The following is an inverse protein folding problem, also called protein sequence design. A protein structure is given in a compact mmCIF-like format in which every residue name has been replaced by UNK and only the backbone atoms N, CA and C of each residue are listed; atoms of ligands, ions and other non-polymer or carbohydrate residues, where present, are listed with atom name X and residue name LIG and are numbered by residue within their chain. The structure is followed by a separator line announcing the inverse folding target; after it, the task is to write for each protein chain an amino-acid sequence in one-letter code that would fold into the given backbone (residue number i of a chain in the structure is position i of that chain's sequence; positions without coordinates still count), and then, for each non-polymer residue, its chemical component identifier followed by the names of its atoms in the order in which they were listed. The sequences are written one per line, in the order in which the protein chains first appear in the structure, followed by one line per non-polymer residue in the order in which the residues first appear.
data_IF_808987424721
#
_entry.id   IF_808987424721
#
_cell.length_a   1.000
_cell.length_b   1.000
_cell.length_c   1.000
_cell.angle_alpha   90.00
_cell.angle_beta   90.00
_cell.angle_gamma   90.00
#
_symmetry.space_group_name_H-M   'P 1'
#
loop_
_entity.id
_entity.type
_entity.pdbx_description
1 polymer ?
#
# COMPACT_ATOMS: atom_id res chain seq x y z
N UNK A 1 13.02 -5.01 11.81
CA UNK A 1 13.00 -6.07 10.93
C UNK A 1 14.59 -6.12 9.71
N UNK A 2 14.75 -7.64 9.62
CA UNK A 2 15.32 -7.52 8.72
C UNK A 2 15.35 -7.69 6.93
N UNK A 3 15.87 -7.19 5.97
CA UNK A 3 15.67 -7.29 4.84
C UNK A 3 16.94 -6.98 4.19
N UNK A 4 16.37 -7.30 2.65
CA UNK A 4 17.74 -7.55 1.71
C UNK A 4 17.03 -6.29 0.75
N UNK A 5 17.92 -5.62 -0.17
CA UNK A 5 17.35 -4.46 -0.90
C UNK A 5 18.39 -4.01 -1.72
N UNK A 6 18.03 -4.32 -3.36
CA UNK A 6 19.10 -4.14 -4.09
C UNK A 6 18.67 -3.23 -5.58
N UNK A 7 19.53 -2.16 -5.18
CA UNK A 7 19.34 -0.62 -6.40
C UNK A 7 20.28 -0.71 -7.45
N UNK A 8 19.36 -1.24 -8.63
CA UNK A 8 20.48 -0.98 -10.17
C UNK A 8 19.95 0.15 -11.12
N UNK A 9 20.53 1.18 -11.04
CA UNK A 9 20.36 2.07 -12.03
C UNK A 9 21.34 2.21 -13.73
N UNK A 10 20.24 2.32 -14.14
CA UNK A 10 20.44 2.66 -15.64
C UNK A 10 19.66 3.67 -16.27
N UNK A 11 20.77 4.45 -17.24
CA UNK A 11 19.80 5.70 -18.44
C UNK A 11 19.30 6.27 -17.02
N UNK A 12 17.98 6.41 -17.21
CA UNK A 12 17.01 6.83 -16.66
C UNK A 12 15.70 6.60 -15.64
N UNK A 13 16.34 5.23 -15.34
CA UNK A 13 15.17 4.20 -15.06
C UNK A 13 16.52 3.77 -13.52
N UNK A 14 15.73 4.04 -12.57
CA UNK A 14 16.11 3.08 -10.95
C UNK A 14 15.10 1.69 -10.94
N UNK A 15 15.62 0.58 -10.93
CA UNK A 15 15.00 -0.25 -10.32
C UNK A 15 15.81 -0.98 -8.52
N UNK A 16 14.30 -1.02 -7.79
CA UNK A 16 14.47 -1.40 -6.59
C UNK A 16 13.75 -2.90 -6.52
N UNK A 17 15.07 -3.91 -5.56
CA UNK A 17 14.22 -5.06 -5.53
C UNK A 17 14.61 -5.01 -4.25
N UNK A 18 13.46 -6.05 -2.82
CA UNK A 18 13.68 -5.27 -1.81
C UNK A 18 12.62 -6.85 -0.79
N UNK A 19 13.67 -7.42 -0.47
CA UNK A 19 13.26 -9.04 0.37
C UNK A 19 13.27 -8.78 1.55
N UNK A 20 12.07 -8.57 2.34
CA UNK A 20 12.08 -8.56 3.90
C UNK A 20 11.51 -9.83 4.32
N UNK A 21 12.06 -10.29 5.89
CA UNK A 21 11.30 -10.76 6.31
C UNK A 21 10.46 -10.65 7.76
N UNK A 22 9.25 -10.00 7.69
CA UNK A 22 8.08 -9.57 8.53
C UNK A 22 7.36 -11.17 9.31
N UNK A 23 6.84 -10.02 10.60
CA UNK A 23 6.09 -10.97 11.64
C UNK A 23 4.66 -10.48 11.58
N UNK A 24 3.89 -11.68 12.02
CA UNK A 24 2.08 -11.46 12.32
C UNK A 24 2.62 -11.96 14.18
N UNK A 25 2.20 -10.65 14.95
CA UNK A 25 2.73 -10.60 16.08
C UNK A 25 1.17 -11.13 17.00
N UNK A 26 -0.04 -11.14 16.14
CA UNK A 26 -1.83 -11.37 17.02
C UNK A 26 -1.96 -13.14 17.75
N UNK A 27 -2.27 -12.84 18.59
CA UNK A 27 -2.86 -14.55 19.29
C UNK A 27 -2.88 -15.01 18.20
N UNK A 28 -3.95 -15.70 17.38
CA UNK A 28 -4.29 -15.83 16.72
C UNK A 28 -3.29 -16.81 15.29
N UNK A 29 -2.60 -15.67 15.27
CA UNK A 29 -1.11 -16.19 14.41
C UNK A 29 0.55 -16.96 15.20
N UNK A 30 0.05 -16.88 16.29
CA UNK A 30 0.88 -17.27 17.14
C UNK A 30 0.89 -19.21 17.20
N UNK A 31 2.23 -19.47 17.17
CA UNK A 31 2.19 -21.28 17.27
C UNK A 31 3.34 -21.73 18.22
N UNK A 32 3.02 -22.83 18.94
CA UNK A 32 3.75 -22.96 20.20
C UNK A 32 4.64 -21.91 20.25
N UNK A 33 4.12 -20.48 20.65
CA UNK A 33 4.94 -19.48 21.77
C UNK A 33 5.42 -18.70 20.50
N UNK A 34 5.67 -18.76 19.51
CA UNK A 34 6.44 -18.10 18.42
C UNK A 34 5.59 -17.34 17.44
N UNK A 35 5.75 -16.21 16.83
CA UNK A 35 5.34 -15.16 15.79
C UNK A 35 5.44 -15.70 14.50
N UNK A 36 3.80 -15.86 14.00
CA UNK A 36 4.02 -16.60 12.05
C UNK A 36 5.09 -15.66 11.42
N UNK A 37 5.55 -16.61 10.81
CA UNK A 37 6.88 -15.45 10.18
C UNK A 37 6.31 -15.54 8.36
N UNK A 38 6.31 -14.02 8.08
CA UNK A 38 5.66 -14.17 6.73
C UNK A 38 7.20 -13.44 5.88
N UNK A 39 7.04 -13.36 4.45
CA UNK A 39 7.85 -13.20 3.56
C UNK A 39 7.02 -11.72 2.94
N UNK A 40 8.16 -10.91 2.66
CA UNK A 40 7.42 -10.07 1.16
C UNK A 40 8.63 -10.11 0.36
N UNK A 41 8.35 -9.74 -0.82
CA UNK A 41 8.83 -9.30 -2.05
C UNK A 41 8.42 -8.01 -2.77
N UNK A 42 9.11 -6.86 -3.13
CA UNK A 42 8.79 -5.67 -3.31
C UNK A 42 9.72 -5.37 -4.29
N UNK A 43 9.37 -4.76 -5.48
CA UNK A 43 9.48 -4.75 -7.04
C UNK A 43 9.47 -3.01 -6.89
N UNK A 44 10.38 -1.92 -7.44
CA UNK A 44 9.44 -0.95 -7.66
C UNK A 44 10.56 0.03 -8.70
N UNK A 45 10.00 -0.07 -9.91
CA UNK A 45 11.08 0.36 -11.19
C UNK A 45 10.28 1.98 -10.93
N UNK A 46 11.37 2.81 -11.14
CA UNK A 46 11.15 4.73 -11.27
C UNK A 46 11.70 4.93 -12.57
N UNK A 47 11.23 5.21 -12.98
CA UNK A 47 11.53 6.13 -14.70
C UNK A 47 11.33 7.50 -14.86
N UNK A 48 12.43 8.24 -14.74
CA UNK A 48 12.21 9.64 -15.32
C UNK A 48 12.11 10.09 -16.85
N UNK A 49 11.51 9.68 -17.32
CA UNK A 49 10.64 10.24 -18.30
C UNK A 49 11.01 11.75 -19.08
N UNK A 50 10.84 12.85 -18.04
CA UNK A 50 11.34 13.47 -18.20
C UNK A 50 12.10 13.95 -17.09
N UNK A 51 12.94 15.74 -17.15
CA UNK A 51 12.79 16.40 -16.97
C UNK A 51 11.95 16.59 -15.15
N UNK A 52 11.37 16.55 -15.59
CA UNK A 52 9.68 16.75 -15.03
C UNK A 52 8.87 15.96 -14.71
N UNK A 53 9.00 15.07 -15.44
CA UNK A 53 7.92 13.82 -14.75
C UNK A 53 8.63 12.36 -14.62
N UNK A 54 8.17 11.70 -13.55
CA UNK A 54 8.83 10.76 -13.14
C UNK A 54 7.90 9.92 -13.07
N UNK A 55 7.94 8.77 -13.80
CA UNK A 55 6.67 7.18 -13.91
C UNK A 55 7.30 6.42 -12.52
N UNK A 56 6.47 5.94 -11.71
CA UNK A 56 6.71 4.69 -11.04
C UNK A 56 6.01 3.02 -11.26
N UNK A 57 6.24 2.08 -11.28
CA UNK A 57 6.07 0.91 -11.29
C UNK A 57 6.02 0.03 -9.67
N UNK A 58 5.64 -0.32 -9.19
CA UNK A 58 5.52 -1.62 -8.28
C UNK A 58 4.15 -2.52 -8.09
N UNK A 59 5.13 -3.40 -7.32
CA UNK A 59 4.51 -4.76 -7.18
C UNK A 59 5.19 -5.59 -6.23
N UNK A 60 4.35 -5.98 -5.33
CA UNK A 60 4.58 -6.55 -3.65
C UNK A 60 3.99 -7.64 -3.41
N UNK A 61 4.49 -8.59 -3.59
CA UNK A 61 4.06 -10.05 -3.05
C UNK A 61 4.28 -10.65 -1.60
N UNK A 62 3.42 -10.70 -0.97
CA UNK A 62 3.61 -11.80 0.49
C UNK A 62 2.84 -13.16 0.32
N UNK A 63 3.64 -13.48 0.99
CA UNK A 63 3.14 -15.39 1.80
C UNK A 63 4.14 -15.85 2.94
N UNK A 64 3.55 -16.78 2.86
CA UNK A 64 3.65 -16.98 4.66
C UNK A 64 4.58 -18.46 4.38
N UNK A 65 5.12 -18.87 5.67
CA UNK A 65 5.90 -20.23 5.61
C UNK A 65 5.29 -21.21 5.90
N UNK A 66 3.85 -21.11 4.97
CA UNK A 66 2.95 -22.36 5.29
C UNK A 66 3.51 -23.77 3.83
N UNK A 67 3.08 -25.21 4.82
CA UNK A 67 3.58 -25.87 4.51
C UNK A 67 5.14 -26.50 4.09
N UNK A 68 5.84 -25.63 5.24
CA UNK A 68 7.51 -25.59 4.84
C UNK A 68 8.22 -25.07 3.93
N UNK A 69 7.61 -24.33 3.49
CA UNK A 69 8.03 -23.44 2.34
C UNK A 69 9.09 -22.59 2.44
N UNK A 70 9.07 -21.93 3.63
CA UNK A 70 10.04 -21.05 3.93
C UNK A 70 9.74 -19.67 3.08
N UNK A 71 11.48 -19.49 3.04
CA UNK A 71 11.77 -18.22 1.79
C UNK A 71 11.43 -19.14 0.33
N UNK A 72 10.51 -18.80 -0.31
CA UNK A 72 10.08 -19.38 -1.57
C UNK A 72 11.05 -18.18 -2.88
N UNK A 73 12.22 -19.13 -3.24
CA UNK A 73 13.20 -18.66 -4.17
C UNK A 73 12.67 -18.14 -5.88
N UNK A 74 11.15 -18.79 -5.61
CA UNK A 74 10.74 -18.34 -6.79
C UNK A 74 10.57 -16.79 -6.94
N UNK A 75 10.14 -16.22 -5.80
CA UNK A 75 9.95 -15.20 -5.25
C UNK A 75 11.30 -13.90 -5.34
N UNK A 76 12.12 -14.35 -5.70
CA UNK A 76 13.07 -13.89 -6.03
C UNK A 76 13.77 -13.49 -7.44
N UNK A 77 13.03 -13.66 -8.10
CA UNK A 77 13.01 -13.41 -9.52
C UNK A 77 13.33 -11.57 -9.36
N UNK A 78 14.17 -10.99 -9.94
CA UNK A 78 14.52 -9.89 -10.06
C UNK A 78 13.46 -8.85 -11.28
N UNK A 79 12.96 -9.95 -11.94
CA UNK A 79 11.73 -9.14 -12.81
C UNK A 79 10.64 -8.77 -12.52
N UNK A 80 10.24 -8.03 -12.43
CA UNK A 80 8.72 -7.24 -12.20
C UNK A 80 7.68 -8.27 -12.82
N UNK A 81 6.40 -8.90 -11.98
CA UNK A 81 5.37 -9.43 -12.95
C UNK A 81 5.54 -11.04 -12.01
N UNK A 82 5.34 -11.04 -10.99
CA UNK A 82 4.75 -11.53 -9.90
C UNK A 82 3.87 -12.45 -9.98
N UNK A 83 2.58 -11.91 -10.46
CA UNK A 83 1.27 -12.59 -10.94
C UNK A 83 1.13 -13.55 -12.31
N UNK A 84 2.15 -13.74 -12.90
CA UNK A 84 2.68 -14.45 -13.85
C UNK A 84 3.17 -16.01 -13.26
N UNK A 85 3.53 -16.07 -12.18
CA UNK A 85 4.37 -17.14 -10.76
C UNK A 85 2.94 -17.47 -9.75
N UNK A 86 2.05 -16.50 -9.80
CA UNK A 86 0.87 -16.82 -8.75
C UNK A 86 -0.33 -17.44 -9.79
N UNK A 87 0.11 -17.77 -11.07
CA UNK A 87 -1.11 -18.25 -12.33
C UNK A 87 -0.25 -19.62 -12.21
N UNK A 88 1.01 -19.84 -12.53
CA UNK A 88 1.59 -20.84 -12.33
C UNK A 88 1.70 -22.13 -11.17
N UNK A 89 1.05 -21.24 -9.77
CA UNK A 89 1.03 -21.98 -8.42
C UNK A 89 -0.09 -21.59 -8.23
N UNK A 90 -0.95 -22.45 -7.12
CA UNK A 90 -2.32 -22.37 -6.73
C UNK A 90 -2.38 -20.77 -6.06
N UNK A 91 -3.90 -20.65 -6.17
CA UNK A 91 -3.84 -19.25 -6.33
C UNK A 91 -4.18 -18.80 -4.78
N UNK A 92 -3.84 -20.06 -4.00
CA UNK A 92 -3.52 -19.97 -2.76
C UNK A 92 -2.27 -19.46 -2.14
N UNK A 93 -1.18 -18.82 -2.80
CA UNK A 93 -0.28 -19.09 -2.80
C UNK A 93 0.76 -17.76 -1.94
N UNK A 94 -0.15 -16.22 -2.12
CA UNK A 94 0.75 -15.02 -1.58
C UNK A 94 -0.47 -14.21 -1.91
N UNK A 95 -0.51 -12.79 -1.59
CA UNK A 95 -0.70 -11.74 -1.58
C UNK A 95 -0.16 -10.58 -2.45
N UNK A 96 -0.55 -10.29 -3.53
CA UNK A 96 -0.36 -9.56 -4.50
C UNK A 96 -0.67 -8.07 -4.80
N UNK A 97 -0.07 -7.41 -4.62
CA UNK A 97 -0.23 -6.02 -4.55
C UNK A 97 0.53 -5.24 -6.21
N UNK A 98 -0.12 -4.65 -6.92
CA UNK A 98 0.11 -4.10 -8.07
C UNK A 98 -0.15 -2.24 -7.52
N UNK A 99 0.92 -1.61 -8.43
CA UNK A 99 0.86 -0.13 -8.50
C UNK A 99 1.63 0.60 -9.41
N UNK A 100 1.07 2.37 -9.34
CA UNK A 100 1.90 3.17 -10.19
C UNK A 100 1.57 4.74 -9.27
N UNK A 101 2.69 5.10 -9.90
CA UNK A 101 3.08 6.15 -9.47
C UNK A 101 3.52 7.34 -10.43
N UNK A 102 3.22 8.49 -9.75
CA UNK A 102 3.43 9.99 -10.34
C UNK A 102 3.56 10.81 -9.93
N UNK A 103 5.03 11.65 -10.34
CA UNK A 103 4.78 12.66 -10.02
C UNK A 103 5.49 14.01 -11.13
N UNK A 104 5.10 14.68 -10.99
CA UNK A 104 5.13 15.96 -12.51
C UNK A 104 5.35 17.28 -11.28
N UNK A 105 6.52 17.99 -11.90
CA UNK A 105 7.10 19.51 -12.04
C UNK A 105 6.40 20.15 -12.88
N UNK A 106 5.33 20.70 -12.53
CA UNK A 106 4.45 21.53 -13.63
C UNK A 106 5.97 23.08 -13.30
N UNK A 107 6.15 23.75 -12.58
CA UNK A 107 6.98 24.74 -12.53
C UNK A 107 8.03 24.48 -11.35
N UNK A 108 8.90 25.23 -10.98
CA UNK A 108 9.75 25.34 -9.91
C UNK A 108 9.57 25.37 -8.46
N UNK A 109 7.94 25.71 -8.77
CA UNK A 109 7.18 25.67 -6.83
C UNK A 109 6.22 24.73 -6.82
N UNK A 110 5.69 24.34 -8.23
CA UNK A 110 4.15 23.08 -8.41
C UNK A 110 4.44 21.84 -8.31
N UNK A 111 4.77 21.05 -7.58
CA UNK A 111 4.85 20.12 -7.71
C UNK A 111 3.08 19.03 -7.50
N UNK A 112 3.00 18.02 -8.17
CA UNK A 112 1.92 17.22 -8.61
C UNK A 112 2.68 16.18 -8.22
N UNK A 113 2.13 15.00 -7.17
CA UNK A 113 2.37 13.59 -7.15
C UNK A 113 0.95 12.89 -7.26
N UNK A 114 1.23 11.65 -7.44
CA UNK A 114 -0.25 10.79 -6.90
C UNK A 114 0.04 9.11 -7.15
N UNK A 115 -0.39 8.03 -6.40
CA UNK A 115 -0.44 7.05 -6.95
C UNK A 115 -1.30 6.08 -6.75
N UNK A 116 -1.40 5.25 -7.19
CA UNK A 116 -2.61 4.24 -7.22
C UNK A 116 -1.95 2.87 -7.32
N UNK A 117 -3.12 2.25 -6.36
CA UNK A 117 -2.80 0.67 -6.13
C UNK A 117 -4.05 0.11 -6.16
N UNK A 118 -3.70 -1.42 -6.61
CA UNK A 118 -4.33 -2.63 -6.87
C UNK A 118 -4.07 -3.58 -5.87
N UNK A 119 -4.92 -4.18 -5.40
CA UNK A 119 -4.82 -5.40 -4.66
C UNK A 119 -5.78 -7.18 -5.09
N UNK A 120 -6.68 -6.55 -5.42
CA UNK A 120 -7.28 -7.48 -6.02
C UNK A 120 -8.13 -6.67 -7.58
N UNK A 121 -8.59 -6.99 -8.63
CA UNK A 121 -9.47 -6.58 -9.66
C UNK A 121 -9.60 -7.62 -10.29
N UNK A 122 -11.40 -7.66 -10.31
CA UNK A 122 -12.23 -8.32 -11.11
C UNK A 122 -12.33 -7.61 -12.29
N UNK A 123 -11.82 -7.91 -13.27
CA UNK A 123 -12.26 -7.04 -14.70
C UNK A 123 -13.96 -7.33 -15.03
N UNK A 124 -14.63 -8.35 -14.70
CA UNK A 124 -16.30 -8.45 -15.22
C UNK A 124 -16.91 -7.97 -14.51
N UNK A 125 -16.44 -7.75 -13.11
CA UNK A 125 -17.74 -6.73 -12.45
C UNK A 125 -17.54 -5.31 -12.45
N UNK A 126 -16.34 -5.22 -12.53
CA UNK A 126 -16.19 -3.25 -13.45
C UNK A 126 -16.73 -2.67 -14.37
N UNK A 127 -17.05 -4.06 -15.60
CA UNK A 127 -18.17 -3.90 -16.70
C UNK A 127 -19.13 -4.05 -16.17
N UNK A 128 -19.92 -4.36 -15.32
CA UNK A 128 -21.42 -4.79 -15.03
C UNK A 128 -21.44 -3.52 -13.98
N UNK A 129 -20.65 -2.81 -13.63
CA UNK A 129 -20.68 -1.52 -12.80
C UNK A 129 -21.39 -2.19 -11.03
N UNK A 130 -21.43 -3.51 -11.19
CA UNK A 130 -21.55 -3.81 -9.98
C UNK A 130 -20.48 -2.83 -8.30
N UNK A 131 -20.77 -2.10 -8.01
CA UNK A 131 -19.71 -1.64 -6.90
C UNK A 131 -19.06 -2.92 -6.02
N UNK A 132 -18.92 -3.74 -6.92
CA UNK A 132 -18.10 -5.18 -6.09
C UNK A 132 -16.90 -4.75 -4.95
N UNK A 133 -17.15 -5.53 -3.89
CA UNK A 133 -15.66 -5.65 -3.20
C UNK A 133 -14.50 -6.07 -3.30
N UNK A 134 -14.45 -6.61 -4.81
CA UNK A 134 -13.79 -7.53 -4.99
C UNK A 134 -13.01 -6.69 -5.85
N UNK A 135 -12.85 -5.36 -6.54
CA UNK A 135 -12.49 -4.17 -6.78
C UNK A 135 -11.76 -3.33 -5.58
N UNK A 136 -10.92 -4.27 -4.93
CA UNK A 136 -9.94 -3.66 -4.16
C UNK A 136 -8.68 -2.49 -4.62
N UNK A 137 -8.78 -1.54 -4.62
CA UNK A 137 -8.18 -0.85 -4.93
C UNK A 137 -7.63 0.99 -4.21
N UNK A 138 -6.40 1.46 -3.66
CA UNK A 138 -6.14 2.87 -2.88
C UNK A 138 -5.59 3.77 -4.53
N UNK A 139 -5.96 4.75 -3.83
CA UNK A 139 -5.34 5.94 -4.45
C UNK A 139 -4.84 7.19 -3.56
N UNK A 140 -3.50 8.14 -3.99
CA UNK A 140 -3.34 9.05 -3.56
C UNK A 140 -3.24 10.32 -4.68
N UNK A 141 -3.80 11.35 -3.95
CA UNK A 141 -3.50 12.63 -5.03
C UNK A 141 -2.70 13.37 -4.47
N UNK A 142 -2.07 14.58 -4.79
CA UNK A 142 -1.43 15.61 -3.95
C UNK A 142 -0.71 16.62 -4.68
N UNK A 143 -0.51 18.06 -4.23
CA UNK A 143 0.30 19.09 -4.46
C UNK A 143 1.00 19.64 -3.47
N UNK A 144 2.31 20.36 -4.20
CA UNK A 144 3.35 21.22 -2.90
C UNK A 144 3.10 22.07 -3.73
N UNK A 145 3.33 23.27 -2.93
CA UNK A 145 3.67 24.73 -3.59
C UNK A 145 4.36 24.69 -2.44
N UNK A 146 5.66 25.13 -3.31
CA UNK A 146 6.95 25.68 -2.60
C UNK A 146 6.67 27.36 -3.10
N UNK A 147 7.31 28.31 -1.72
CA UNK A 147 7.39 29.28 -2.07
C UNK A 147 6.20 30.35 -2.64
N UNK A 148 5.19 29.78 -2.12
CA UNK A 148 3.86 29.82 -1.80
C UNK A 148 3.40 31.17 -1.66
N UNK A 149 2.65 31.43 -2.78
CA UNK A 149 2.52 33.20 -2.73
C UNK A 149 3.44 34.37 -3.09
N UNK A 150 4.54 33.32 -3.52
CA UNK A 150 6.01 34.35 -3.41
C UNK A 150 6.34 34.78 -2.03
N UNK A 151 6.12 34.01 -0.89
CA UNK A 151 6.56 33.63 0.40
C UNK A 151 7.61 33.24 0.09
N UNK A 152 8.86 33.16 0.01
CA UNK A 152 10.23 33.10 0.63
C UNK A 152 10.25 31.57 1.34
N UNK A 153 10.39 30.16 1.29
CA UNK A 153 10.48 29.15 2.41
C UNK A 153 8.94 29.01 2.63
N UNK A 154 7.92 29.32 2.42
CA UNK A 154 6.51 28.86 2.95
C UNK A 154 6.32 27.85 2.06
N UNK A 155 6.17 26.20 2.54
CA UNK A 155 5.47 25.40 1.69
C UNK A 155 3.78 25.12 1.99
N UNK A 156 3.55 24.76 0.76
CA UNK A 156 1.60 24.72 1.33
C UNK A 156 2.02 23.11 0.45
N UNK A 157 1.28 22.10 1.28
CA UNK A 157 0.93 20.59 0.57
C UNK A 157 -0.31 20.60 0.86
N UNK A 158 -0.90 19.59 -0.06
CA UNK A 158 -2.48 19.55 0.10
C UNK A 158 -2.31 17.96 -0.19
N UNK A 159 -3.32 16.90 0.60
CA UNK A 159 -3.38 15.32 0.19
C UNK A 159 -4.75 14.90 0.14
N UNK A 160 -4.98 14.26 -0.74
CA UNK A 160 -6.56 13.39 -0.10
C UNK A 160 -5.61 11.68 -0.57
N UNK A 161 -6.16 10.94 0.19
CA UNK A 161 -6.09 9.14 0.06
C UNK A 161 -7.25 8.89 0.44
N UNK A 162 -7.58 7.47 -0.07
CA UNK A 162 -8.88 6.89 -0.30
C UNK A 162 -8.03 5.68 -0.53
N UNK A 163 -8.77 4.35 0.57
CA UNK A 163 -8.54 3.20 0.35
C UNK A 163 -9.73 2.20 0.78
N UNK A 164 -10.17 1.59 -0.62
CA UNK A 164 -11.35 0.96 -0.12
C UNK A 164 -11.46 -0.12 1.02
N UNK A 165 -12.71 -0.54 0.73
CA UNK A 165 -12.67 -1.75 1.93
C UNK A 165 -11.83 -2.98 1.32
N UNK A 166 -11.40 -3.73 2.26
CA UNK A 166 -11.14 -5.13 2.22
C UNK A 166 -9.23 -4.81 1.12
N UNK A 167 -8.84 -3.72 0.95
CA UNK A 167 -7.45 -3.64 0.85
C UNK A 167 -6.80 -3.83 2.10
N UNK A 168 -5.54 -4.31 1.30
CA UNK A 168 -4.57 -4.88 2.25
C UNK A 168 -4.78 -5.87 3.08
N UNK A 169 -5.62 -6.35 3.04
CA UNK A 169 -6.57 -8.12 3.96
C UNK A 169 -6.52 -9.02 2.92
N UNK A 170 -6.51 -10.07 3.18
CA UNK A 170 -6.74 -11.45 2.54
C UNK A 170 -7.43 -12.77 2.59
N UNK A 171 -7.66 -13.42 2.10
CA UNK A 171 -8.53 -15.00 2.67
C UNK A 171 -7.43 -15.75 3.64
N UNK A 172 -6.21 -15.52 3.54
CA UNK A 172 -5.05 -16.06 4.59
C UNK A 172 -5.23 -14.72 5.43
N UNK A 173 -5.66 -14.68 6.31
CA UNK A 173 -5.20 -13.11 7.36
C UNK A 173 -3.27 -12.89 7.44
N UNK A 174 -2.82 -13.95 8.22
CA UNK A 174 -1.32 -13.94 7.97
C UNK A 174 -0.82 -13.58 6.86
N UNK A 175 -0.95 -13.57 5.27
CA UNK A 175 -0.35 -13.31 4.12
C UNK A 175 -1.32 -11.36 3.67
N UNK A 176 -1.46 -10.96 5.29
CA UNK A 176 -2.07 -9.62 5.00
C UNK A 176 -1.40 -8.36 4.29
N UNK A 177 -1.09 -7.74 4.29
CA UNK A 177 -0.24 -6.23 3.93
C UNK A 177 0.12 -5.60 5.04
N UNK A 178 0.66 -6.12 6.24
CA UNK A 178 0.99 -5.72 7.33
C UNK A 178 2.36 -6.52 8.04
N UNK A 179 2.95 -6.09 9.15
CA UNK A 179 3.88 -5.73 9.99
C UNK A 179 3.88 -5.50 11.68
N UNK A 180 4.23 -6.75 12.65
CA UNK A 180 4.15 -6.55 14.13
C UNK A 180 2.51 -5.20 14.26
N UNK A 181 1.84 -5.83 13.22
CA UNK A 181 0.02 -5.10 13.55
C UNK A 181 0.05 -4.12 13.45
N UNK A 182 0.66 -3.79 12.73
CA UNK A 182 0.86 -1.89 11.98
C UNK A 182 0.49 -2.66 10.41
N UNK A 183 -0.55 -2.18 9.52
CA UNK A 183 -0.44 -1.66 8.00
C UNK A 183 0.57 -1.58 7.78
N UNK A 184 1.59 -1.77 6.68
CA UNK A 184 2.62 -1.43 5.50
C UNK A 184 2.60 -0.57 4.41
N UNK A 185 0.74 -0.09 4.54
CA UNK A 185 0.31 0.74 3.28
C UNK A 185 0.07 2.03 4.12
N UNK A 186 -0.79 2.35 4.70
CA UNK A 186 -1.88 3.39 5.08
C UNK A 186 -2.11 3.06 6.44
N UNK A 187 -1.46 3.74 7.13
CA UNK A 187 -1.73 3.58 8.98
C UNK A 187 -2.85 3.73 9.65
N UNK A 188 -4.03 3.96 8.81
CA UNK A 188 -4.91 3.42 8.83
C UNK A 188 -5.98 2.22 8.36
N UNK A 189 -5.35 1.59 7.80
CA UNK A 189 -6.15 -0.09 6.94
C UNK A 189 -6.45 0.57 6.04
N UNK A 190 -7.45 0.25 5.77
CA UNK A 190 -8.69 -0.06 5.03
C UNK A 190 -9.82 1.16 5.22
N UNK A 191 -10.77 1.19 4.00
CA UNK A 191 -12.28 1.61 4.47
C UNK A 191 -12.14 2.68 5.23
N UNK A 192 -11.31 3.95 4.03
CA UNK A 192 -11.08 5.27 4.87
C UNK A 192 -10.73 6.00 3.22
N UNK A 193 -11.14 6.87 3.89
CA UNK A 193 -10.64 8.46 3.11
C UNK A 193 -10.42 9.78 3.75
N UNK A 194 -9.08 10.48 3.62
CA UNK A 194 -8.45 11.46 4.31
C UNK A 194 -8.16 12.71 3.24
N UNK A 195 -8.23 13.92 3.93
CA UNK A 195 -7.77 14.98 2.86
C UNK A 195 -6.68 15.78 4.19
N UNK A 196 -5.67 15.68 4.24
CA UNK A 196 -4.40 16.42 4.55
C UNK A 196 -3.98 17.62 3.90
N UNK A 197 -3.78 18.53 4.96
CA UNK A 197 -3.16 20.28 4.39
C UNK A 197 -2.00 20.20 5.41
N UNK A 198 -0.89 20.32 5.01
CA UNK A 198 0.46 20.85 5.52
C UNK A 198 0.90 22.84 5.21
N UNK A 199 1.02 23.21 5.98
CA UNK A 199 1.46 24.90 5.91
C UNK A 199 2.92 24.52 6.56
N UNK A 200 4.05 24.72 6.40
CA UNK A 200 5.58 24.61 6.58
C UNK A 200 6.25 25.91 5.96
N UNK A 201 6.77 26.57 7.31
CA UNK A 201 7.29 28.12 7.36
C UNK A 201 8.86 28.18 7.94
N UNK A 202 9.93 28.60 7.29
CA UNK A 202 10.87 29.05 7.66
C UNK A 202 11.79 30.54 7.76
N UNK A 203 12.41 30.90 8.71
CA UNK A 203 13.26 31.79 8.45
C UNK A 203 14.25 32.13 9.32
N UNK A 204 15.25 32.17 9.07
CA UNK A 204 16.46 31.84 9.40
C UNK A 204 16.61 30.58 10.91
N UNK A 205 16.18 31.45 12.47
CA UNK A 205 16.02 30.02 13.34
C UNK A 205 14.52 29.80 13.57
N UNK A 206 13.91 30.52 12.70
CA UNK A 206 12.16 30.36 13.48
C UNK A 206 11.71 29.36 12.36
N UNK A 207 10.83 28.45 13.14
CA UNK A 207 10.18 27.49 12.20
C UNK A 207 8.64 27.44 12.84
N UNK A 208 7.36 27.21 11.95
CA UNK A 208 6.19 26.88 12.36
C UNK A 208 5.54 25.54 10.87
N UNK A 209 5.38 24.80 11.65
CA UNK A 209 4.81 23.33 11.21
C UNK A 209 3.00 23.33 11.70
N UNK A 210 2.32 23.58 10.37
CA UNK A 210 0.81 22.83 11.06
C UNK A 210 0.12 22.09 9.94
N UNK A 211 -0.35 21.05 10.43
CA UNK A 211 -0.72 20.10 10.02
C UNK A 211 -2.42 20.02 10.59
N UNK A 212 -3.36 19.96 9.46
CA UNK A 212 -4.64 19.61 9.33
C UNK A 212 -5.09 18.65 8.97
N UNK A 213 -5.34 17.78 9.57
CA UNK A 213 -6.16 16.12 8.73
C UNK A 213 -8.00 15.67 9.06
N UNK A 214 -8.74 15.77 7.91
CA UNK A 214 -9.87 15.52 7.53
C UNK A 214 -9.94 13.51 7.41
N UNK A 215 -10.71 13.31 8.10
CA UNK A 215 -10.76 11.84 7.34
C UNK A 215 -12.39 11.47 8.04
N UNK A 216 -12.84 10.20 7.49
CA UNK A 216 -14.04 9.68 7.99
C UNK A 216 -13.73 8.15 7.17
N UNK A 217 -13.50 6.91 8.44
CA UNK A 217 -13.17 5.21 8.63
C UNK A 217 -14.50 4.75 8.37
N UNK A 218 -14.53 3.42 7.97
CA UNK A 218 -15.35 2.96 8.08
C UNK A 218 -14.99 1.74 9.34
N UNK A 219 -15.77 1.33 10.14
CA UNK A 219 -14.94 0.58 11.05
C UNK A 219 -16.35 -1.22 10.95
N UNK A 220 -15.28 -1.94 11.40
CA UNK A 220 -15.71 -3.71 11.60
C UNK A 220 -16.94 -3.33 12.29
N UNK A 221 -18.15 -3.72 12.46
CA UNK A 221 -18.99 -3.93 14.09
C UNK A 221 -18.96 -5.63 14.87
N UNK A 222 -18.60 -5.80 15.84
CA UNK A 222 -19.01 -6.23 16.78
C UNK A 222 -19.94 -6.04 17.70
N UNK A 223 -20.95 -6.51 17.93
CA UNK A 223 -21.51 -6.43 19.06
C UNK A 223 -21.65 -7.98 20.32
N UNK A 224 -21.10 -8.89 19.50
CA UNK A 224 -21.02 -10.18 20.81
C UNK A 224 -22.04 -11.09 19.94
N UNK A 225 -23.26 -10.11 19.09
CA UNK A 225 -24.22 -11.16 18.49
C UNK A 225 -23.98 -10.94 17.37
N UNK A 226 -24.03 -10.05 16.65
CA UNK A 226 -23.47 -9.42 15.29
C UNK A 226 -22.25 -9.40 15.08
N UNK A 227 -21.65 -9.93 14.23
CA UNK A 227 -20.05 -9.68 13.84
C UNK A 227 -20.23 -8.92 12.44
N UNK A 228 -19.91 -8.39 11.93
CA UNK A 228 -19.84 -7.77 10.39
C UNK A 228 -18.22 -6.82 10.13
N UNK A 229 -17.37 -7.87 8.85
CA UNK A 229 -16.50 -7.46 8.22
C UNK A 229 -16.58 -6.36 7.29
N UNK A 230 -16.96 -5.15 7.69
CA UNK A 230 -16.94 -4.30 6.54
C UNK A 230 -15.41 -3.96 5.83
N UNK A 231 -14.39 -4.49 6.29
CA UNK A 231 -13.07 -4.36 5.54
C UNK A 231 -12.36 -3.32 6.34
N UNK A 232 -12.40 -2.66 7.21
CA UNK A 232 -11.60 -1.86 7.85
C UNK A 232 -10.07 -2.39 8.55
N UNK A 233 -10.35 -3.33 9.29
CA UNK A 233 -9.44 -4.62 9.67
C UNK A 233 -8.57 -5.13 8.70
N UNK A 234 -7.28 -4.71 8.40
CA UNK A 234 -6.92 -5.52 7.23
C UNK A 234 -6.05 -7.20 7.76
N UNK A 235 -7.00 -7.23 9.06
CA UNK A 235 -6.22 -8.66 9.64
C UNK A 235 -7.30 -9.25 9.96
N UNK A 236 -8.22 -9.21 9.15
CA UNK A 236 -9.53 -10.50 9.10
C UNK A 236 -9.79 -10.98 8.16
N UNK A 237 -9.93 -12.09 7.71
CA UNK A 237 -10.35 -12.85 6.26
C UNK A 237 -11.61 -11.71 5.82
N UNK A 238 -11.40 -11.36 4.40
CA UNK A 238 -12.39 -10.77 3.88
C UNK A 238 -13.36 -11.51 3.17
N UNK A 239 -13.46 -12.69 3.38
CA UNK A 239 -14.59 -13.83 2.94
C UNK A 239 -15.38 -14.34 4.34
N UNK A 240 -15.29 -13.81 5.59
CA UNK A 240 -15.65 -13.97 7.00
C UNK A 240 -16.55 -12.69 7.01
N UNK A 241 -17.85 -12.97 7.16
CA UNK A 241 -18.63 -12.32 8.40
C UNK A 241 -18.77 -10.72 7.26
N UNK A 242 -18.47 -10.95 5.85
CA UNK A 242 -18.86 -9.41 5.02
C UNK A 242 -20.78 -9.87 4.86
N UNK A 243 -21.13 -8.51 5.33
CA UNK A 243 -22.41 -8.01 5.30
C UNK A 243 -23.38 -7.52 3.60
N UNK A 244 -21.66 -7.82 2.59
CA UNK A 244 -22.76 -7.67 1.28
C UNK A 244 -22.04 -8.90 0.62
N UNK A 245 -22.37 -9.43 -0.84
CA UNK A 245 -21.78 -10.05 -1.53
C UNK A 245 -21.36 -9.69 -2.67
#
# INVERSE_FOLDING_TARGET
YPYFKINTTFWKIKYTNTYMWLKDVRDAATLDGTYATKYMASHYLSWNVTKRWNLGFFENVVWTNTNDRGFDFNFVNPLIFYRTVEFGSSSKTGNALLGVSSKYKWNNQINFYGQFLIDEFAIGDVKESNQSWRNKFAYQIGVKYYDAFKIKNLLLQLEYNQVRPYVYSHSDPITNYGHNNQSMGHLWGANFREFIAIARYYKGRYFADAKFIYGQRGFDFNNGTDNFNYGGNIYLDYDENRPYD
#
